data_IF_957202447023
#
_entry.id   IF_957202447023
#
_cell.length_a   1.000
_cell.length_b   1.000
_cell.length_c   1.000
_cell.angle_alpha   90.00
_cell.angle_beta   90.00
_cell.angle_gamma   90.00
#
_symmetry.space_group_name_H-M   'P 1'
#
loop_
_entity.id
_entity.type
_entity.pdbx_description
1 polymer ?
#
# COMPACT_ATOMS: atom_id res chain seq x y z
N UNK A 1 34.77 46.75 -20.41
CA UNK A 1 33.42 46.53 -21.09
C UNK A 1 33.29 44.93 -21.15
N UNK A 2 34.50 43.95 -20.48
CA UNK A 2 34.60 42.46 -20.52
C UNK A 2 34.01 41.49 -19.36
N UNK A 3 34.22 42.21 -18.19
CA UNK A 3 34.20 42.17 -16.63
C UNK A 3 32.19 42.16 -16.01
N UNK A 4 31.42 42.68 -16.94
CA UNK A 4 29.86 42.75 -16.62
C UNK A 4 29.76 41.33 -17.49
N UNK A 5 29.55 41.21 -18.88
CA UNK A 5 29.61 40.47 -19.59
C UNK A 5 29.54 38.58 -18.87
N UNK A 6 31.27 38.70 -18.66
CA UNK A 6 31.31 37.41 -17.51
C UNK A 6 30.78 37.28 -16.28
N UNK A 7 30.02 38.08 -15.10
CA UNK A 7 29.43 38.24 -13.92
C UNK A 7 27.57 37.92 -14.65
N UNK A 8 27.26 38.45 -15.30
CA UNK A 8 26.06 38.07 -16.22
C UNK A 8 25.82 36.56 -16.80
N UNK A 9 27.12 36.19 -17.16
CA UNK A 9 26.78 34.46 -17.85
C UNK A 9 26.92 33.75 -16.61
N UNK A 10 27.56 34.21 -15.49
CA UNK A 10 28.18 33.50 -14.48
C UNK A 10 26.33 32.95 -13.54
N UNK A 11 25.51 34.22 -12.94
CA UNK A 11 24.33 34.54 -12.57
C UNK A 11 23.34 33.76 -12.88
N UNK A 12 23.50 33.75 -14.90
CA UNK A 12 22.51 33.24 -15.90
C UNK A 12 22.68 31.32 -15.46
N UNK A 13 23.54 31.02 -15.54
CA UNK A 13 24.50 29.42 -15.23
C UNK A 13 24.06 28.86 -13.85
N UNK A 14 23.89 29.86 -13.00
CA UNK A 14 23.57 29.24 -11.49
C UNK A 14 22.30 29.53 -11.53
N UNK A 15 21.65 30.27 -12.30
CA UNK A 15 19.83 30.23 -12.34
C UNK A 15 19.25 29.20 -12.62
N UNK A 16 20.25 28.90 -14.23
CA UNK A 16 19.49 27.39 -14.89
C UNK A 16 19.82 26.19 -14.20
N UNK A 17 20.70 25.83 -12.84
CA UNK A 17 21.07 24.89 -12.61
C UNK A 17 20.28 24.96 -11.15
N UNK A 18 20.27 25.54 -10.61
CA UNK A 18 18.86 25.74 -9.92
C UNK A 18 17.35 25.61 -10.17
N UNK A 19 17.43 25.86 -11.29
CA UNK A 19 15.93 25.91 -12.31
C UNK A 19 15.85 23.73 -12.17
N UNK A 20 17.23 23.42 -12.64
CA UNK A 20 17.41 22.23 -12.70
C UNK A 20 17.08 21.08 -11.30
N UNK A 21 16.96 21.57 -10.29
CA UNK A 21 17.15 21.06 -9.11
C UNK A 21 15.38 20.85 -8.40
N UNK A 22 14.95 22.19 -8.77
CA UNK A 22 13.59 21.77 -8.88
C UNK A 22 12.49 21.08 -9.54
N UNK A 23 12.94 20.79 -10.90
CA UNK A 23 12.31 19.93 -12.00
C UNK A 23 11.69 18.24 -11.42
N UNK A 24 12.96 18.06 -10.26
CA UNK A 24 12.91 16.67 -10.26
C UNK A 24 12.26 15.89 -8.52
N UNK A 25 11.08 16.66 -8.31
CA UNK A 25 10.20 16.35 -7.37
C UNK A 25 9.20 16.04 -8.69
N UNK A 26 9.16 15.22 -9.61
CA UNK A 26 8.13 14.60 -10.19
C UNK A 26 7.87 13.46 -9.45
N UNK A 27 6.82 13.70 -8.25
CA UNK A 27 6.13 12.98 -8.01
C UNK A 27 5.53 11.49 -8.84
N UNK A 28 6.63 11.09 -8.91
CA UNK A 28 6.12 9.42 -9.44
C UNK A 28 4.75 9.07 -8.95
N UNK A 29 3.60 9.25 -9.48
CA UNK A 29 2.66 8.51 -8.71
C UNK A 29 2.94 7.19 -9.95
N UNK A 30 3.28 6.40 -9.08
CA UNK A 30 3.66 5.13 -9.61
C UNK A 30 2.42 4.20 -9.48
N UNK A 31 1.64 4.77 -10.50
CA UNK A 31 0.84 4.03 -11.31
C UNK A 31 0.79 2.67 -11.19
N UNK A 32 0.25 1.79 -10.34
CA UNK A 32 -0.23 0.86 -10.21
C UNK A 32 -0.20 0.35 -11.69
N UNK A 33 0.65 -0.68 -11.93
CA UNK A 33 0.63 -0.96 -13.37
C UNK A 33 -0.43 -2.10 -13.20
N UNK A 34 -1.39 -2.03 -14.49
CA UNK A 34 -2.32 -2.83 -14.90
C UNK A 34 -1.89 -4.10 -15.55
N UNK A 35 -1.55 -4.92 -13.95
CA UNK A 35 -0.82 -6.47 -14.45
C UNK A 35 -1.93 -6.99 -15.52
N UNK A 36 -1.88 -7.27 -16.77
CA UNK A 36 -2.41 -8.23 -17.35
C UNK A 36 -2.68 -9.30 -16.30
N UNK A 37 -4.35 -10.38 -16.56
CA UNK A 37 -4.59 -11.59 -16.50
C UNK A 37 -3.85 -12.40 -15.32
N UNK A 38 -3.62 -11.79 -14.05
CA UNK A 38 -2.84 -12.97 -13.48
C UNK A 38 -3.68 -13.12 -11.87
N UNK A 39 -3.51 -14.65 -12.30
CA UNK A 39 -4.27 -15.99 -11.07
C UNK A 39 -3.29 -15.49 -10.05
N UNK A 40 -4.39 -14.08 -9.24
CA UNK A 40 -3.38 -13.86 -7.94
C UNK A 40 -3.70 -14.61 -7.10
N UNK A 41 -2.71 -15.80 -6.82
CA UNK A 41 -2.69 -16.79 -5.55
C UNK A 41 -3.35 -15.75 -4.49
N UNK A 42 -3.94 -16.05 -3.73
CA UNK A 42 -4.74 -15.58 -2.16
C UNK A 42 -3.30 -15.27 -1.54
N UNK A 43 -3.33 -14.68 -0.91
CA UNK A 43 -1.62 -14.32 0.09
C UNK A 43 -2.05 -12.70 1.11
N UNK A 44 -1.46 -12.85 1.73
CA UNK A 44 -0.96 -11.70 2.62
C UNK A 44 0.22 -11.06 3.05
N UNK A 45 0.62 -9.51 2.66
CA UNK A 45 1.85 -9.08 3.21
C UNK A 45 1.50 -8.06 4.23
N UNK A 46 2.35 -8.17 5.10
CA UNK A 46 2.21 -6.83 5.74
C UNK A 46 3.90 -6.69 7.19
N UNK A 47 3.99 -7.37 7.64
CA UNK A 47 4.95 -7.54 8.82
C UNK A 47 5.39 -8.80 8.55
N UNK A 48 4.84 -9.67 7.69
CA UNK A 48 5.21 -11.26 7.24
C UNK A 48 4.37 -11.53 6.13
N UNK A 49 4.76 -12.44 5.18
CA UNK A 49 4.18 -13.10 3.82
C UNK A 49 3.22 -14.87 4.21
N UNK A 50 2.17 -14.70 3.98
CA UNK A 50 1.14 -15.68 4.18
C UNK A 50 1.00 -15.85 3.07
N UNK A 51 0.74 -17.27 2.59
CA UNK A 51 0.04 -18.05 1.36
C UNK A 51 -1.29 -18.50 1.93
N UNK A 52 -2.33 -17.93 1.76
CA UNK A 52 -3.87 -18.11 2.20
C UNK A 52 -4.53 -19.30 1.86
N UNK A 53 -4.14 -19.90 0.69
CA UNK A 53 -4.84 -21.08 0.14
C UNK A 53 -3.83 -22.92 0.70
N UNK A 54 -2.95 -22.35 1.25
CA UNK A 54 -1.72 -23.27 1.99
C UNK A 54 -2.03 -24.18 3.61
N UNK A 55 -2.14 -25.44 3.73
CA UNK A 55 -1.82 -25.86 4.88
C UNK A 55 -0.81 -24.92 6.03
N UNK A 56 -0.90 -23.73 6.41
CA UNK A 56 0.14 -22.98 7.61
C UNK A 56 -0.73 -22.58 8.66
N UNK A 57 -1.74 -22.94 9.26
CA UNK A 57 -2.73 -22.63 10.29
C UNK A 57 -3.19 -20.88 10.02
N UNK A 58 -2.52 -20.33 8.95
CA UNK A 58 -3.37 -19.30 8.27
C UNK A 58 -5.40 -19.17 8.21
N UNK A 59 -5.80 -18.68 8.18
CA UNK A 59 -6.93 -18.64 7.80
C UNK A 59 -7.38 -17.46 7.47
N UNK A 60 -8.42 -17.21 5.93
CA UNK A 60 -9.07 -15.13 5.76
C UNK A 60 -10.32 -15.79 6.45
N UNK A 61 -11.14 -14.78 6.22
CA UNK A 61 -12.66 -14.14 7.00
C UNK A 61 -13.06 -12.57 5.93
N UNK A 62 -13.20 -12.54 4.64
CA UNK A 62 -13.76 -11.61 4.69
C UNK A 62 -14.86 -11.06 4.38
N UNK A 63 -15.52 -9.72 4.81
CA UNK A 63 -16.44 -8.99 4.67
C UNK A 63 -16.10 -7.91 3.88
N UNK A 64 -17.39 -6.98 2.89
CA UNK A 64 -17.41 -5.86 2.05
C UNK A 64 -16.20 -4.84 2.70
N UNK A 65 -16.36 -4.70 3.82
CA UNK A 65 -15.89 -3.62 4.59
C UNK A 65 -14.66 -3.89 5.88
N UNK A 66 -14.10 -5.51 5.63
CA UNK A 66 -13.30 -6.29 6.84
C UNK A 66 -12.88 -7.22 6.63
N UNK A 67 -11.33 -7.57 6.41
CA UNK A 67 -10.55 -8.48 6.25
C UNK A 67 -9.90 -8.87 7.49
N UNK A 68 -10.17 -10.27 8.32
CA UNK A 68 -9.57 -10.61 9.36
C UNK A 68 -8.39 -12.21 8.57
N UNK A 69 -7.08 -11.92 9.08
CA UNK A 69 -6.06 -12.94 8.63
C UNK A 69 -5.41 -13.36 10.51
N UNK A 70 -6.14 -14.59 10.40
CA UNK A 70 -5.98 -15.30 11.86
C UNK A 70 -5.13 -16.32 11.87
N UNK A 71 -4.45 -16.55 12.70
CA UNK A 71 -4.13 -18.12 13.03
C UNK A 71 -4.07 -17.93 14.86
N UNK A 72 -4.94 -19.25 14.58
CA UNK A 72 -5.18 -19.65 16.10
C UNK A 72 -4.07 -20.32 16.57
N UNK A 73 -3.46 -21.16 16.34
CA UNK A 73 -2.03 -22.04 17.54
C UNK A 73 -1.18 -20.62 17.40
N UNK A 74 -0.61 -19.16 16.79
CA UNK A 74 -0.32 -18.50 17.59
C UNK A 74 -1.01 -17.62 18.50
N UNK A 75 -2.10 -17.44 18.21
CA UNK A 75 -3.38 -16.53 18.78
C UNK A 75 -2.80 -15.10 18.34
N UNK A 76 -2.91 -14.84 16.56
CA UNK A 76 -2.39 -13.77 16.01
C UNK A 76 -3.28 -13.83 15.15
N UNK A 77 -3.51 -12.36 14.93
CA UNK A 77 -4.78 -11.67 14.22
C UNK A 77 -3.78 -10.39 13.25
N UNK A 78 -4.70 -10.37 11.98
CA UNK A 78 -4.75 -9.16 11.04
C UNK A 78 -5.61 -8.54 11.12
N UNK A 79 -6.25 -7.76 11.42
CA UNK A 79 -7.92 -6.79 10.92
C UNK A 79 -7.98 -5.66 10.65
N UNK A 80 -7.79 -5.45 8.85
CA UNK A 80 -8.15 -4.42 8.34
C UNK A 80 -9.45 -4.62 8.40
N UNK A 81 -9.79 -2.76 8.44
CA UNK A 81 -11.61 -2.36 8.50
C UNK A 81 -11.24 -1.49 7.51
N UNK A 82 -12.24 -0.89 6.66
CA UNK A 82 -12.50 0.11 6.34
C UNK A 82 -13.75 1.02 5.86
N UNK A 83 -14.06 1.77 4.98
CA UNK A 83 -15.35 2.16 5.12
C UNK A 83 -15.23 2.60 3.00
N UNK A 84 -16.71 2.14 2.55
CA UNK A 84 -16.99 2.07 1.28
C UNK A 84 -16.47 0.96 0.09
N UNK A 85 -16.67 -0.41 0.73
CA UNK A 85 -17.16 -1.85 0.16
C UNK A 85 -15.87 -2.08 -0.30
N UNK A 86 -16.13 -3.11 -1.07
CA UNK A 86 -14.77 -3.84 -2.32
C UNK A 86 -15.15 -3.20 -3.24
N UNK A 87 -15.35 -2.54 -3.82
CA UNK A 87 -15.85 -1.62 -5.28
C UNK A 87 -14.22 -1.23 -5.54
N UNK A 88 -13.43 -1.46 -6.80
CA UNK A 88 -12.40 -0.39 -7.33
C UNK A 88 -12.36 0.72 -6.78
N UNK A 89 -10.71 1.08 -5.83
CA UNK A 89 -10.66 2.36 -5.88
C UNK A 89 -10.39 2.49 -4.45
N UNK A 90 -9.92 4.21 -4.00
CA UNK A 90 -9.25 4.53 -2.63
C UNK A 90 -10.11 4.40 -1.89
N UNK A 91 -9.98 3.84 -0.89
CA UNK A 91 -11.20 3.47 0.51
C UNK A 91 -10.85 4.38 2.15
N UNK A 92 -11.44 5.36 2.56
CA UNK A 92 -11.30 5.76 3.52
C UNK A 92 -11.35 5.29 4.92
N UNK A 93 -11.00 5.85 5.92
CA UNK A 93 -11.22 5.31 7.47
C UNK A 93 -10.56 3.82 7.43
N UNK A 94 -9.70 3.56 6.82
CA UNK A 94 -8.99 2.73 6.54
C UNK A 94 -7.71 1.79 8.03
N UNK A 95 -7.78 1.34 8.89
CA UNK A 95 -7.50 0.66 10.40
C UNK A 95 -7.24 -0.78 9.99
N UNK A 96 -5.54 -0.90 10.14
CA UNK A 96 -4.88 -2.20 10.21
C UNK A 96 -4.58 -2.46 11.76
N UNK A 97 -5.64 -3.46 12.58
CA UNK A 97 -5.01 -4.13 13.59
C UNK A 97 -4.25 -5.14 13.65
N UNK A 98 -3.61 -4.97 14.69
CA UNK A 98 -2.55 -6.25 14.69
C UNK A 98 -2.83 -6.79 16.13
N UNK A 99 -3.80 -8.02 16.57
CA UNK A 99 -3.97 -8.59 17.69
C UNK A 99 -3.04 -9.92 17.85
N UNK A 100 -2.23 -9.68 19.23
CA UNK A 100 -1.61 -11.35 19.38
C UNK A 100 -2.04 -11.32 21.02
N UNK A 101 -2.17 -12.65 21.22
CA UNK A 101 -2.87 -13.12 22.81
C UNK A 101 -2.28 -12.50 23.59
N UNK A 102 -2.14 -12.15 24.78
CA UNK A 102 -1.60 -11.36 25.64
C UNK A 102 -1.12 -9.95 25.60
N UNK A 103 -0.88 -9.35 24.50
CA UNK A 103 -0.39 -8.25 24.21
C UNK A 103 -1.02 -7.43 23.85
N UNK A 104 -1.02 -5.78 24.10
CA UNK A 104 -1.77 -5.11 23.42
C UNK A 104 -2.07 -4.56 22.10
N UNK A 105 -3.64 -4.35 21.62
CA UNK A 105 -3.56 -4.32 20.28
C UNK A 105 -2.49 -3.23 19.73
N UNK A 106 -1.77 -3.62 18.46
CA UNK A 106 -1.76 -2.64 17.64
C UNK A 106 -2.50 -2.01 17.08
N UNK A 107 -2.38 -0.45 16.91
CA UNK A 107 -3.90 -0.27 15.70
C UNK A 107 -2.58 0.58 15.13
N UNK A 108 -2.87 0.60 13.34
CA UNK A 108 -2.88 1.45 12.48
C UNK A 108 -2.87 2.14 11.53
N UNK A 109 -3.11 3.23 11.29
CA UNK A 109 -4.01 3.85 10.76
C UNK A 109 -3.48 4.05 9.16
N UNK A 110 -4.12 3.76 8.32
CA UNK A 110 -3.42 3.42 7.02
C UNK A 110 -3.36 4.58 6.33
N UNK A 111 -2.66 5.25 5.63
CA UNK A 111 -2.24 6.35 4.31
C UNK A 111 -3.59 6.44 2.91
N UNK A 112 -3.31 4.88 2.88
CA UNK A 112 -3.62 4.01 1.83
C UNK A 112 -4.41 2.85 1.99
N UNK A 113 -5.54 3.14 1.79
CA UNK A 113 -6.39 1.03 1.18
C UNK A 113 -6.70 1.45 -0.04
N UNK A 114 -6.36 0.81 -0.80
CA UNK A 114 -6.73 0.63 -2.43
C UNK A 114 -7.40 -0.59 -2.61
N UNK A 115 -8.31 -0.52 -3.11
CA UNK A 115 -9.05 -1.99 -3.60
C UNK A 115 -9.47 -2.00 -5.17
N UNK A 116 -8.57 -3.23 -5.69
CA UNK A 116 -9.34 -3.69 -6.67
C UNK A 116 -10.09 -4.75 -6.94
N UNK A 117 -11.22 -4.67 -7.59
CA UNK A 117 -11.96 -5.96 -8.16
C UNK A 117 -11.58 -6.37 -9.39
N UNK A 118 -10.61 -7.90 -9.37
CA UNK A 118 -10.05 -8.37 -10.24
C UNK A 118 -11.15 -9.41 -11.09
N UNK A 119 -12.06 -9.24 -10.57
CA UNK A 119 -13.54 -10.20 -11.23
C UNK A 119 -13.17 -11.57 -10.77
N UNK A 120 -14.02 -12.80 -11.15
CA UNK A 120 -14.01 -14.14 -10.70
C UNK A 120 -13.78 -13.99 -9.05
N UNK A 121 -14.44 -12.74 -8.39
CA UNK A 121 -15.34 -12.81 -6.91
C UNK A 121 -13.32 -12.93 -6.36
N UNK A 122 -12.19 -12.32 -6.88
CA UNK A 122 -10.71 -11.68 -6.18
C UNK A 122 -10.87 -10.45 -6.45
N UNK A 123 -10.23 -9.80 -5.33
CA UNK A 123 -10.30 -8.84 -4.77
C UNK A 123 -8.35 -8.72 -4.22
N UNK A 124 -7.99 -7.70 -4.82
CA UNK A 124 -6.20 -7.15 -4.27
C UNK A 124 -6.75 -6.16 -3.21
N UNK A 125 -5.97 -6.39 -2.46
CA UNK A 125 -6.18 -4.74 -1.68
C UNK A 125 -4.91 -4.56 -1.18
N UNK A 126 -4.30 -3.42 -1.47
CA UNK A 126 -3.16 -2.56 -1.40
C UNK A 126 -3.05 -1.37 -0.47
N UNK A 127 -2.44 -1.89 1.17
CA UNK A 127 -2.24 -1.28 2.26
C UNK A 127 -0.94 0.17 2.61
N UNK A 128 -1.02 0.67 2.40
CA UNK A 128 0.28 1.72 3.29
C UNK A 128 -0.09 2.71 4.43
N UNK A 129 0.81 2.29 5.06
CA UNK A 129 0.75 3.18 6.59
C UNK A 129 1.68 2.16 7.73
N UNK A 130 1.89 3.19 8.51
CA UNK A 130 2.91 3.13 9.54
C UNK A 130 4.29 2.78 9.00
N UNK A 131 4.62 3.98 8.08
CA UNK A 131 5.73 3.34 7.04
C UNK A 131 6.69 2.41 6.20
N UNK A 132 5.18 1.68 6.30
CA UNK A 132 5.20 0.34 5.11
C UNK A 132 4.36 0.10 4.19
N UNK A 133 4.65 -1.07 3.44
CA UNK A 133 3.70 -1.13 2.42
C UNK A 133 3.09 -2.81 2.67
N UNK A 134 2.07 -2.77 2.17
CA UNK A 134 1.21 -4.65 1.89
C UNK A 134 0.62 -4.89 1.28
N UNK A 135 -0.34 -5.96 0.85
CA UNK A 135 -1.02 -6.54 0.10
C UNK A 135 -2.16 -7.44 0.95
N UNK A 136 -3.40 -7.73 0.52
CA UNK A 136 -3.93 -8.75 0.62
C UNK A 136 -4.79 -8.96 -0.54
N UNK A 137 -4.77 -10.54 -1.10
CA UNK A 137 -5.47 -10.81 -2.39
C UNK A 137 -6.22 -12.04 -1.81
N UNK A 138 -7.57 -12.25 -1.89
CA UNK A 138 -8.92 -13.36 -1.65
C UNK A 138 -9.86 -13.40 -2.34
N UNK A 139 -10.24 -14.19 -2.53
CA UNK A 139 -11.56 -14.54 -3.00
C UNK A 139 -12.73 -14.27 -2.07
N UNK A 140 -14.37 -14.46 -2.58
CA UNK A 140 -15.52 -13.95 -1.69
C UNK A 140 -16.54 -14.66 -2.36
#
# INVERSE_FOLDING_TARGET
MMTVQLNMLWRTITAILLLCVFITSCSKEELLTEGTDTDANPHFTWDITVELEQPNNWSVTAFSEKVAITNIAEGKQYLLTWKGGLSTGKKSEAILKTIVRGEQTKTTELDILEVKDSGNNIYELFLRGGGRKGEIVFTK
#
